data_IF_427699750957
#
_entry.id   IF_427699750957
#
_cell.length_a   1.000
_cell.length_b   1.000
_cell.length_c   1.000
_cell.angle_alpha   90.00
_cell.angle_beta   90.00
_cell.angle_gamma   90.00
#
_symmetry.space_group_name_H-M   'P 1'
#
loop_
_entity.id
_entity.type
_entity.pdbx_description
1 polymer ?
#
# COMPACT_ATOMS: atom_id res chain seq x y z
N UNK A 1 9.64 -41.38 -7.95
CA UNK A 1 10.05 -40.17 -6.92
C UNK A 1 8.95 -39.30 -6.35
N UNK A 2 8.23 -39.17 -5.70
CA UNK A 2 7.13 -37.82 -5.46
C UNK A 2 8.47 -36.58 -5.59
N UNK A 3 7.65 -35.65 -6.06
CA UNK A 3 8.27 -34.26 -6.66
C UNK A 3 8.31 -33.24 -5.03
N UNK A 4 8.96 -32.76 -4.57
CA UNK A 4 9.48 -32.02 -3.75
C UNK A 4 8.51 -30.59 -3.77
N UNK A 5 7.80 -30.27 -2.30
CA UNK A 5 7.20 -29.36 -1.95
C UNK A 5 7.47 -28.03 -3.16
N UNK A 6 9.14 -27.50 -3.04
CA UNK A 6 9.48 -26.66 -3.73
C UNK A 6 10.30 -26.89 -5.02
N UNK A 7 9.53 -28.03 -5.86
CA UNK A 7 9.95 -28.41 -6.96
C UNK A 7 9.95 -27.42 -8.06
N UNK A 8 10.58 -26.74 -8.81
CA UNK A 8 10.51 -25.71 -9.78
C UNK A 8 9.03 -26.10 -10.76
N UNK A 9 8.26 -27.31 -10.95
CA UNK A 9 7.14 -27.69 -11.70
C UNK A 9 6.10 -27.73 -11.08
N UNK A 10 5.91 -27.98 -9.73
CA UNK A 10 5.21 -27.84 -8.90
C UNK A 10 4.86 -26.16 -8.54
N UNK A 11 5.74 -25.73 -8.30
CA UNK A 11 5.93 -24.36 -7.92
C UNK A 11 5.16 -23.36 -9.03
N UNK A 12 5.36 -23.67 -10.49
CA UNK A 12 5.34 -23.25 -11.28
C UNK A 12 3.86 -23.13 -12.10
N UNK A 13 3.64 -24.38 -12.04
CA UNK A 13 1.63 -24.55 -11.84
C UNK A 13 0.64 -24.26 -10.77
N UNK A 14 1.27 -24.27 -9.63
CA UNK A 14 0.69 -23.27 -8.68
C UNK A 14 0.38 -21.57 -9.15
N UNK A 15 1.57 -20.90 -9.48
CA UNK A 15 2.09 -19.67 -9.47
C UNK A 15 0.79 -19.52 -10.63
N UNK A 16 0.69 -20.31 -12.02
CA UNK A 16 -0.51 -20.60 -13.04
C UNK A 16 -1.66 -20.15 -12.00
N UNK A 17 -2.19 -21.55 -11.31
CA UNK A 17 -3.76 -21.60 -10.68
C UNK A 17 -3.82 -20.45 -9.88
N UNK A 18 -3.09 -19.69 -9.17
CA UNK A 18 -3.05 -18.18 -8.56
C UNK A 18 -4.07 -17.46 -9.01
N UNK A 19 -3.28 -17.08 -10.63
CA UNK A 19 -3.75 -15.98 -11.18
C UNK A 19 -4.87 -16.21 -12.53
N UNK A 20 -4.98 -17.68 -12.96
CA UNK A 20 -5.30 -17.87 -14.15
C UNK A 20 -6.85 -18.64 -13.73
N UNK A 21 -6.97 -19.13 -12.19
CA UNK A 21 -8.05 -20.20 -12.26
C UNK A 21 -9.20 -19.57 -11.14
N UNK A 22 -10.17 -20.07 -10.15
CA UNK A 22 -11.36 -19.55 -9.41
C UNK A 22 -10.66 -18.50 -8.35
N UNK A 23 -9.03 -19.13 -7.83
CA UNK A 23 -8.43 -18.64 -6.51
C UNK A 23 -8.24 -16.63 -7.23
N UNK A 24 -7.79 -16.05 -8.76
CA UNK A 24 -7.51 -15.29 -9.00
C UNK A 24 -8.77 -14.22 -9.05
N UNK A 25 -9.97 -14.64 -9.31
CA UNK A 25 -11.23 -14.32 -9.07
C UNK A 25 -11.94 -13.92 -8.28
N UNK A 26 -11.27 -14.86 -7.06
CA UNK A 26 -12.25 -14.93 -5.95
C UNK A 26 -11.46 -13.74 -4.94
N UNK A 27 -10.12 -13.59 -5.35
CA UNK A 27 -9.29 -12.61 -4.87
C UNK A 27 -9.79 -11.51 -5.18
N UNK A 28 -10.01 -11.30 -6.75
CA UNK A 28 -10.52 -9.94 -7.12
C UNK A 28 -11.65 -9.18 -6.80
N UNK A 29 -12.45 -10.04 -6.40
CA UNK A 29 -13.78 -10.01 -5.76
C UNK A 29 -13.33 -9.32 -4.74
N UNK A 30 -12.73 -9.96 -3.50
CA UNK A 30 -12.79 -9.34 -2.16
C UNK A 30 -11.93 -8.35 -2.55
N UNK A 31 -10.68 -7.89 -2.96
CA UNK A 31 -10.22 -6.46 -3.03
C UNK A 31 -11.01 -5.26 -3.67
N UNK A 32 -11.87 -5.64 -4.42
CA UNK A 32 -12.88 -4.78 -4.70
C UNK A 32 -14.00 -4.44 -3.70
N UNK A 33 -14.40 -5.72 -3.05
CA UNK A 33 -15.30 -5.14 -1.95
C UNK A 33 -14.77 -4.48 -0.87
N UNK A 34 -13.34 -4.58 -0.52
CA UNK A 34 -12.46 -4.07 0.37
C UNK A 34 -12.51 -2.24 0.05
N UNK A 35 -12.08 -2.07 -1.00
CA UNK A 35 -12.12 -1.26 -1.66
C UNK A 35 -13.15 -0.19 -1.66
N UNK A 36 -14.36 -0.42 -1.83
CA UNK A 36 -15.58 -0.26 -1.98
C UNK A 36 -16.27 0.18 -0.49
N UNK A 37 -16.54 -0.69 0.22
CA UNK A 37 -15.84 -0.47 1.83
C UNK A 37 -15.24 0.70 2.26
N UNK A 38 -13.80 0.34 2.19
CA UNK A 38 -12.61 1.87 2.23
C UNK A 38 -13.06 3.25 1.71
N UNK A 39 -13.69 3.14 0.73
CA UNK A 39 -14.07 4.36 -0.45
C UNK A 39 -15.68 4.82 0.37
N UNK A 40 -15.76 3.99 0.91
CA UNK A 40 -17.58 4.51 1.34
C UNK A 40 -18.21 4.15 0.18
N UNK A 41 -18.21 3.45 -0.81
CA UNK A 41 -19.08 3.48 -2.16
C UNK A 41 -20.18 2.46 -1.83
N UNK A 42 -20.16 1.42 -0.81
CA UNK A 42 -20.95 1.18 -0.46
C UNK A 42 -22.10 1.98 0.17
N UNK A 43 -22.30 2.79 0.79
CA UNK A 43 -23.16 3.73 1.23
C UNK A 43 -23.58 5.27 0.20
N UNK A 44 -24.47 4.96 -0.11
CA UNK A 44 -25.58 5.63 -1.27
C UNK A 44 -24.91 4.86 -2.83
N UNK A 45 -26.04 4.66 -3.87
CA UNK A 45 -27.25 5.47 -3.84
C UNK A 45 -27.95 4.57 -4.31
N UNK A 46 -29.21 5.07 -3.55
CA UNK A 46 -31.06 4.32 -4.22
C UNK A 46 -31.54 3.14 -3.52
N UNK A 47 -31.83 3.52 -2.38
CA UNK A 47 -33.79 2.85 -1.91
C UNK A 47 -34.27 1.76 -2.54
N UNK A 48 -34.40 0.92 -1.32
CA UNK A 48 -35.50 -0.64 -1.50
C UNK A 48 -35.42 -1.57 -1.96
N UNK A 49 -34.55 -2.40 -1.40
CA UNK A 49 -35.37 -3.85 -1.66
C UNK A 49 -34.73 -4.93 -0.63
N UNK A 50 -35.48 -4.71 0.39
CA UNK A 50 -35.85 -6.00 1.01
C UNK A 50 -35.08 -7.19 1.67
N UNK A 51 -34.92 -7.15 2.98
CA UNK A 51 -34.55 -8.37 4.39
C UNK A 51 -33.23 -8.71 4.67
N UNK A 52 -33.48 -8.58 6.21
CA UNK A 52 -32.51 -9.44 7.31
C UNK A 52 -31.26 -8.84 7.31
N UNK A 53 -30.98 -7.77 7.90
CA UNK A 53 -30.85 -8.06 9.39
C UNK A 53 -31.01 -6.83 10.02
N UNK A 54 -31.95 -6.53 10.95
CA UNK A 54 -32.15 -6.28 12.32
C UNK A 54 -31.12 -6.79 12.96
N UNK A 55 -30.29 -5.89 13.81
CA UNK A 55 -30.14 -5.75 14.83
C UNK A 55 -28.86 -5.02 15.07
N UNK A 56 -29.08 -3.99 15.85
CA UNK A 56 -28.25 -2.76 16.35
C UNK A 56 -27.80 -1.11 15.60
N UNK A 57 -28.87 -0.90 15.54
CA UNK A 57 -28.56 0.89 15.70
C UNK A 57 -28.16 1.11 17.31
N UNK A 58 -27.30 1.79 17.00
CA UNK A 58 -26.80 2.90 18.01
C UNK A 58 -26.27 3.35 17.04
N UNK A 59 -27.16 4.95 17.49
CA UNK A 59 -26.71 6.37 17.30
C UNK A 59 -25.40 6.60 17.67
N UNK A 60 -25.02 7.45 17.06
CA UNK A 60 -23.45 8.39 17.54
C UNK A 60 -23.73 9.62 15.99
N UNK A 61 -24.28 10.36 16.19
CA UNK A 61 -24.54 11.67 15.57
C UNK A 61 -23.30 12.34 16.05
N UNK A 62 -22.45 13.01 15.00
CA UNK A 62 -21.44 13.49 14.40
C UNK A 62 -21.34 14.26 13.91
N UNK A 63 -21.78 15.66 13.63
CA UNK A 63 -21.15 16.30 12.42
C UNK A 63 -20.24 16.11 12.22
N UNK A 64 -20.10 15.30 10.79
CA UNK A 64 -18.97 15.44 9.76
C UNK A 64 -18.99 16.96 9.53
N UNK A 65 -18.02 18.37 9.87
CA UNK A 65 -17.80 19.15 9.69
C UNK A 65 -17.17 19.14 8.47
N UNK A 66 -17.33 19.46 7.44
CA UNK A 66 -17.42 19.55 5.76
C UNK A 66 -16.11 20.24 5.76
N UNK A 67 -14.81 19.67 6.40
CA UNK A 67 -13.18 20.22 6.71
C UNK A 67 -12.73 20.32 5.15
N UNK A 68 -12.98 21.73 4.35
CA UNK A 68 -12.45 22.42 3.26
C UNK A 68 -10.97 22.84 3.41
N UNK A 69 -10.14 21.90 3.91
CA UNK A 69 -8.27 22.18 4.04
C UNK A 69 -7.85 22.00 2.81
N UNK A 70 -7.83 22.52 1.39
CA UNK A 70 -7.33 22.66 0.65
C UNK A 70 -5.65 22.06 1.31
N UNK A 71 -5.41 20.50 0.53
CA UNK A 71 -3.90 20.11 0.85
C UNK A 71 -2.94 20.76 1.22
N UNK A 72 -2.82 21.37 2.32
CA UNK A 72 -1.06 22.19 2.74
C UNK A 72 -0.02 20.81 2.31
N UNK A 73 0.47 20.98 0.84
CA UNK A 73 1.82 20.03 0.59
C UNK A 73 2.61 19.93 1.51
N UNK A 74 2.41 19.19 2.52
CA UNK A 74 3.09 18.78 3.72
C UNK A 74 4.47 18.25 3.21
N UNK A 75 5.82 18.29 2.84
CA UNK A 75 6.96 17.61 2.16
C UNK A 75 7.04 16.71 3.84
N UNK A 76 6.43 15.34 3.28
CA UNK A 76 6.95 14.24 4.25
C UNK A 76 8.06 13.92 4.05
N UNK A 77 9.13 14.34 3.03
CA UNK A 77 10.35 14.78 2.91
C UNK A 77 10.93 16.05 4.06
N UNK A 78 11.06 15.79 5.21
CA UNK A 78 11.36 16.41 6.35
C UNK A 78 13.15 16.37 6.22
N UNK A 79 13.53 16.91 6.33
CA UNK A 79 15.01 16.98 6.54
C UNK A 79 15.63 15.58 7.14
N UNK A 80 16.45 14.62 6.18
CA UNK A 80 16.58 13.48 6.22
C UNK A 80 17.93 13.61 7.72
N UNK A 81 17.30 13.74 9.27
CA UNK A 81 18.34 13.40 10.10
C UNK A 81 19.17 12.20 10.20
N UNK A 82 19.60 12.07 9.49
CA UNK A 82 19.95 10.13 9.45
C UNK A 82 21.15 10.29 10.26
N UNK A 83 21.60 9.56 11.05
CA UNK A 83 23.43 9.83 12.15
C UNK A 83 24.38 9.67 11.21
N UNK A 84 24.34 9.55 9.62
CA UNK A 84 24.42 9.96 8.39
C UNK A 84 25.42 11.54 8.38
N UNK A 85 24.52 12.11 8.25
CA UNK A 85 24.45 13.47 8.02
C UNK A 85 24.80 14.46 9.28
N UNK A 86 24.33 13.61 10.41
CA UNK A 86 25.16 14.40 12.17
C UNK A 86 26.24 13.96 11.97
N UNK A 87 26.59 12.92 11.56
CA UNK A 87 28.42 13.07 12.07
C UNK A 87 29.05 13.50 10.67
N UNK A 88 28.66 13.90 10.28
CA UNK A 88 29.54 14.23 9.05
C UNK A 88 29.25 15.90 9.27
N UNK A 89 28.03 16.50 9.60
CA UNK A 89 28.26 18.15 9.91
C UNK A 89 29.14 18.02 11.07
N UNK A 90 29.13 17.21 12.49
CA UNK A 90 29.81 16.92 13.08
C UNK A 90 31.28 17.02 13.09
N UNK A 91 31.72 16.20 12.19
CA UNK A 91 33.47 16.50 12.00
C UNK A 91 33.27 17.41 10.36
N UNK A 92 32.52 18.93 10.49
CA UNK A 92 33.01 19.27 9.39
C UNK A 92 32.36 19.04 8.24
N UNK A 93 32.54 17.94 7.40
CA UNK A 93 32.28 17.75 6.33
C UNK A 93 30.57 18.27 5.79
N UNK A 94 30.47 18.26 4.35
CA UNK A 94 28.72 18.42 3.83
C UNK A 94 28.17 17.30 4.00
N UNK A 95 27.14 17.74 4.17
CA UNK A 95 25.71 16.79 4.41
C UNK A 95 25.62 15.80 3.71
N UNK A 96 26.02 15.80 2.49
CA UNK A 96 25.53 15.37 1.08
C UNK A 96 27.49 14.93 -0.06
N UNK A 97 27.93 13.76 -0.14
CA UNK A 97 29.14 14.52 -0.66
C UNK A 97 28.93 14.79 -1.98
N UNK A 98 29.59 15.46 -2.29
CA UNK A 98 29.82 15.95 -3.64
C UNK A 98 29.65 15.10 -4.63
N UNK A 99 28.70 15.10 -5.91
CA UNK A 99 28.13 13.97 -6.99
C UNK A 99 29.68 14.60 -7.53
N UNK A 100 30.84 13.85 -7.26
CA UNK A 100 31.55 14.14 -8.43
C UNK A 100 31.65 13.31 -9.92
N UNK A 101 31.99 13.81 -10.78
CA UNK A 101 31.59 13.14 -12.00
C UNK A 101 31.77 11.64 -12.19
N UNK A 102 31.65 10.78 -11.37
CA UNK A 102 31.87 9.91 -11.48
C UNK A 102 31.41 9.15 -10.32
N UNK A 103 30.56 9.88 -9.21
CA UNK A 103 29.90 9.74 -7.92
C UNK A 103 28.19 9.78 -7.87
N UNK A 104 28.25 8.79 -9.28
CA UNK A 104 26.51 7.78 -9.20
C UNK A 104 26.86 6.90 -10.10
N UNK A 105 27.79 5.89 -10.75
CA UNK A 105 27.95 4.84 -11.40
C UNK A 105 27.72 3.77 -10.08
N UNK A 106 26.30 2.93 -10.42
CA UNK A 106 26.26 2.07 -9.81
C UNK A 106 27.54 0.88 -10.43
N UNK A 107 28.80 0.78 -9.69
CA UNK A 107 29.60 -0.38 -10.45
C UNK A 107 28.38 -1.57 -9.94
N UNK A 108 27.29 -2.15 -10.54
CA UNK A 108 27.01 -3.42 -11.20
C UNK A 108 28.08 -4.26 -10.75
N UNK A 109 28.92 -4.94 -9.97
CA UNK A 109 29.96 -6.17 -10.57
C UNK A 109 29.01 -7.33 -10.71
N UNK A 110 29.33 -7.35 -12.28
CA UNK A 110 28.29 -8.51 -12.53
C UNK A 110 28.74 -9.76 -12.24
#
# INVERSE_FOLDING_TARGET
MAKSIRSKAKMASRARKRQTSHYGITEAARTQRLSDKLLGKSKKEGEDATEETEEAAVEGEGEDAKMEETPKKISTSGPKDSGRIKWRLARGMPAKPKRGVMGGKNTRRR
#
